data_IF_202870033543
#
_entry.id   IF_202870033543
#
_cell.length_a   1.000
_cell.length_b   1.000
_cell.length_c   1.000
_cell.angle_alpha   90.00
_cell.angle_beta   90.00
_cell.angle_gamma   90.00
#
_symmetry.space_group_name_H-M   'P 1'
#
loop_
_entity.id
_entity.type
_entity.pdbx_description
1 polymer ?
#
# COMPACT_ATOMS: atom_id res chain seq x y z
N UNK A 1 13.09 21.62 -6.74
CA UNK A 1 12.43 20.30 -6.80
C UNK A 1 13.29 19.30 -7.15
N UNK A 2 13.61 18.29 -5.77
CA UNK A 2 14.74 17.27 -5.85
C UNK A 2 13.74 15.78 -6.30
N UNK A 3 14.89 15.25 -6.73
CA UNK A 3 13.95 13.65 -6.51
C UNK A 3 14.05 12.99 -8.34
N UNK A 4 13.38 11.83 -8.50
CA UNK A 4 13.61 10.73 -9.81
C UNK A 4 12.46 11.61 -10.50
N UNK A 5 12.88 12.35 -11.85
CA UNK A 5 11.74 12.76 -12.99
C UNK A 5 10.90 11.58 -13.34
N UNK A 6 9.72 11.38 -13.32
CA UNK A 6 9.00 10.21 -13.56
C UNK A 6 7.93 10.92 -14.53
N UNK A 7 8.10 11.00 -15.75
CA UNK A 7 7.42 10.99 -16.94
C UNK A 7 5.77 11.14 -16.64
N UNK A 8 4.96 11.55 -17.07
CA UNK A 8 3.70 11.39 -16.60
C UNK A 8 3.18 10.83 -15.14
N UNK A 9 4.22 11.34 -13.78
CA UNK A 9 3.71 10.59 -12.78
C UNK A 9 2.83 11.18 -11.82
N UNK A 10 2.25 12.41 -12.24
CA UNK A 10 1.15 13.10 -11.97
C UNK A 10 -0.06 12.95 -12.35
N UNK A 11 -0.97 13.09 -11.75
CA UNK A 11 -2.31 13.22 -12.35
C UNK A 11 -2.77 14.62 -13.43
N UNK A 12 -3.38 13.75 -14.49
CA UNK A 12 -3.00 14.74 -15.58
C UNK A 12 -2.10 14.39 -16.82
N UNK A 13 -1.06 13.37 -16.74
CA UNK A 13 -0.23 13.18 -17.61
C UNK A 13 1.55 14.25 -16.82
N UNK A 14 0.94 15.09 -16.18
CA UNK A 14 2.47 15.73 -16.07
C UNK A 14 3.53 14.98 -15.08
N UNK A 15 4.72 15.78 -15.66
CA UNK A 15 6.12 15.41 -15.13
C UNK A 15 5.97 15.69 -13.73
N UNK A 16 6.32 14.57 -12.81
CA UNK A 16 6.07 14.87 -11.25
C UNK A 16 8.07 14.39 -10.91
N UNK A 17 8.68 14.75 -9.71
CA UNK A 17 9.89 14.10 -9.09
C UNK A 17 9.13 13.96 -7.84
N UNK A 18 9.77 12.00 -8.08
CA UNK A 18 9.07 11.56 -6.81
C UNK A 18 10.62 10.73 -6.17
N UNK A 19 10.61 10.43 -4.94
CA UNK A 19 11.85 10.13 -4.10
C UNK A 19 12.59 11.09 -3.99
N UNK A 20 12.79 11.87 -2.71
CA UNK A 20 14.47 12.40 -2.53
C UNK A 20 15.79 11.78 -2.55
N UNK A 21 16.63 11.92 -3.68
CA UNK A 21 17.69 11.33 -3.40
C UNK A 21 18.39 11.63 -1.58
N UNK A 22 18.71 9.93 -0.99
CA UNK A 22 19.02 9.99 0.08
C UNK A 22 20.03 9.71 0.37
N UNK A 23 20.75 9.25 -0.63
CA UNK A 23 22.13 8.55 -0.41
C UNK A 23 22.64 8.57 -1.69
N UNK A 24 24.17 8.28 -1.93
CA UNK A 24 24.90 8.14 -2.86
C UNK A 24 26.36 7.40 -2.39
N UNK A 25 26.50 6.58 -3.46
CA UNK A 25 27.82 5.73 -3.30
C UNK A 25 28.54 5.23 -4.83
N UNK A 26 29.72 5.36 -5.01
CA UNK A 26 30.14 4.38 -6.40
C UNK A 26 30.56 3.23 -5.80
N UNK A 27 30.36 2.59 -6.63
CA UNK A 27 31.04 0.83 -6.68
C UNK A 27 32.87 0.79 -7.94
N UNK A 28 33.14 0.09 -7.01
CA UNK A 28 34.28 0.00 -7.73
C UNK A 28 34.95 -0.30 -9.53
N UNK A 29 33.72 -0.35 -9.95
CA UNK A 29 33.24 -0.65 -11.44
C UNK A 29 33.01 0.72 -12.07
N UNK A 30 32.99 2.02 -11.00
CA UNK A 30 32.27 3.03 -11.49
C UNK A 30 30.91 3.29 -11.79
N UNK A 31 29.64 2.38 -11.27
CA UNK A 31 28.64 2.80 -11.39
C UNK A 31 28.01 3.42 -9.74
N UNK A 32 27.06 4.33 -9.67
CA UNK A 32 26.86 4.82 -9.03
C UNK A 32 25.24 4.14 -8.35
N UNK A 33 25.63 3.60 -6.84
CA UNK A 33 24.51 3.54 -5.94
C UNK A 33 23.81 4.73 -6.05
N UNK A 34 22.46 4.96 -5.95
CA UNK A 34 21.51 5.71 -5.41
C UNK A 34 20.34 5.25 -4.63
N UNK A 35 20.12 6.30 -3.46
CA UNK A 35 18.64 5.77 -2.86
C UNK A 35 17.96 6.71 -2.99
N UNK A 36 16.58 6.16 -2.45
CA UNK A 36 15.51 7.15 -2.46
C UNK A 36 14.88 6.81 -1.10
N UNK A 37 14.08 8.27 -0.61
CA UNK A 37 13.65 8.37 1.20
C UNK A 37 12.20 7.75 0.93
N UNK A 38 11.60 7.54 0.45
CA UNK A 38 10.44 7.00 -0.02
C UNK A 38 9.65 5.85 -0.51
N UNK A 39 10.83 5.39 -1.05
CA UNK A 39 10.98 3.34 -1.57
C UNK A 39 11.88 2.74 -0.55
N UNK A 40 12.98 3.54 -0.27
CA UNK A 40 14.21 2.75 0.21
C UNK A 40 15.06 2.11 -0.51
N UNK A 41 14.45 2.34 -1.90
CA UNK A 41 15.60 1.44 -2.98
C UNK A 41 16.48 2.13 -3.38
N UNK A 42 17.26 0.94 -3.78
CA UNK A 42 19.17 1.37 -4.31
C UNK A 42 18.93 0.89 -5.76
N UNK A 43 19.20 2.13 -6.40
CA UNK A 43 19.42 1.97 -8.02
C UNK A 43 20.55 1.58 -8.41
N UNK A 44 21.19 1.31 -9.27
CA UNK A 44 22.33 1.05 -9.75
C UNK A 44 22.79 1.61 -10.78
N UNK A 45 22.83 2.60 -11.12
CA UNK A 45 23.37 3.97 -12.54
C UNK A 45 24.84 3.49 -13.00
N UNK A 46 24.50 2.99 -14.47
CA UNK A 46 26.16 2.83 -15.00
C UNK A 46 26.30 2.87 -16.47
N UNK A 47 27.30 3.69 -17.14
CA UNK A 47 27.22 4.24 -18.30
C UNK A 47 28.01 2.87 -18.82
N UNK A 48 27.70 2.34 -19.96
CA UNK A 48 27.66 0.94 -20.87
C UNK A 48 28.16 -0.04 -20.82
N UNK A 49 27.48 -0.79 -19.65
CA UNK A 49 27.05 -2.10 -19.09
C UNK A 49 25.47 -1.84 -19.55
N UNK A 50 25.34 -2.98 -20.40
CA UNK A 50 24.03 -3.78 -20.62
C UNK A 50 23.34 -3.43 -19.76
N UNK A 51 21.94 -2.59 -19.45
CA UNK A 51 21.31 -1.82 -18.41
C UNK A 51 21.03 -3.54 -17.62
N UNK A 52 21.83 -4.00 -16.54
CA UNK A 52 21.33 -4.79 -15.57
C UNK A 52 19.76 -4.22 -15.13
N UNK A 53 19.14 -5.03 -15.37
CA UNK A 53 17.88 -4.81 -14.77
C UNK A 53 18.00 -4.47 -13.07
N UNK A 54 17.26 -3.48 -12.49
CA UNK A 54 17.20 -2.96 -11.06
C UNK A 54 17.36 -4.69 -10.22
N UNK A 55 18.31 -4.86 -9.80
CA UNK A 55 18.32 -6.00 -8.15
C UNK A 55 16.91 -5.41 -7.29
N UNK A 56 15.60 -5.96 -8.21
CA UNK A 56 14.38 -6.40 -7.42
C UNK A 56 13.28 -5.43 -8.53
N UNK A 57 13.14 -5.93 -9.69
CA UNK A 57 12.42 -6.06 -9.98
C UNK A 57 11.82 -6.95 -9.84
N UNK A 58 11.01 -7.53 -8.79
CA UNK A 58 10.33 -8.02 -7.93
C UNK A 58 8.82 -7.54 -9.01
N UNK A 59 8.52 -8.00 -10.09
CA UNK A 59 7.49 -7.77 -10.82
C UNK A 59 6.23 -8.49 -9.98
N UNK A 60 5.57 -8.09 -8.73
CA UNK A 60 4.35 -8.79 -8.12
C UNK A 60 3.31 -7.83 -8.33
N UNK A 61 3.12 -7.40 -9.54
CA UNK A 61 1.50 -8.05 -9.28
C UNK A 61 0.82 -8.25 -7.97
N UNK A 62 -0.03 -7.24 -7.56
CA UNK A 62 -0.81 -7.43 -6.36
C UNK A 62 -1.97 -8.55 -6.07
N UNK A 63 -1.71 -9.31 -6.97
CA UNK A 63 -2.94 -10.57 -6.79
C UNK A 63 -2.52 -12.00 -7.19
N UNK A 64 -2.31 -12.45 -5.58
CA UNK A 64 -2.07 -13.25 -4.88
C UNK A 64 -0.45 -13.70 -5.26
N UNK A 65 0.62 -13.23 -4.12
CA UNK A 65 1.81 -14.13 -4.43
C UNK A 65 2.03 -15.69 -4.37
N UNK A 66 1.55 -16.11 -5.44
CA UNK A 66 1.70 -17.90 -5.60
C UNK A 66 3.02 -18.11 -4.91
N UNK A 67 3.85 -17.58 -4.71
CA UNK A 67 5.33 -17.85 -3.98
C UNK A 67 5.25 -17.74 -2.61
N UNK A 68 3.99 -17.31 -2.07
CA UNK A 68 3.11 -17.17 -0.21
C UNK A 68 2.37 -18.50 -0.71
N UNK A 69 1.71 -18.73 -1.46
CA UNK A 69 1.07 -20.20 -1.79
C UNK A 69 1.14 -21.58 -1.25
N UNK A 70 1.87 -21.54 -0.13
CA UNK A 70 1.95 -22.85 0.51
C UNK A 70 0.77 -22.76 1.57
N UNK A 71 -0.03 -21.32 2.09
CA UNK A 71 -0.88 -21.92 3.03
C UNK A 71 -2.20 -22.16 2.35
N UNK A 72 -2.92 -23.28 2.57
CA UNK A 72 -4.16 -23.76 2.45
C UNK A 72 -4.98 -23.22 3.29
N UNK A 73 -4.78 -22.82 4.34
CA UNK A 73 -5.41 -22.65 5.70
C UNK A 73 -5.98 -21.03 5.03
N UNK A 74 -7.33 -20.60 5.33
CA UNK A 74 -7.87 -19.46 4.95
C UNK A 74 -8.54 -18.69 6.41
N UNK A 75 -8.16 -17.79 6.43
CA UNK A 75 -8.69 -16.52 7.12
C UNK A 75 -9.98 -15.50 6.81
N UNK A 76 -10.83 -15.89 7.95
CA UNK A 76 -12.12 -15.31 7.38
C UNK A 76 -11.87 -13.17 7.45
N UNK A 77 -11.86 -12.17 6.60
CA UNK A 77 -11.65 -11.46 6.79
C UNK A 77 -13.01 -10.33 6.76
N UNK A 78 -13.39 -9.37 7.59
CA UNK A 78 -14.49 -8.60 8.03
C UNK A 78 -14.71 -7.14 8.31
N UNK A 79 -15.58 -6.39 7.97
CA UNK A 79 -15.54 -4.90 8.32
C UNK A 79 -17.09 -5.13 8.57
N UNK A 80 -17.61 -3.88 9.46
CA UNK A 80 -18.81 -3.47 9.82
C UNK A 80 -18.90 -1.92 8.84
N UNK A 81 -17.76 -1.76 8.50
CA UNK A 81 -17.74 0.04 7.23
C UNK A 81 -18.32 -0.52 6.27
N UNK A 82 -18.60 -1.79 5.29
CA UNK A 82 -18.82 -1.84 4.06
C UNK A 82 -18.76 -3.52 3.64
N UNK A 83 -19.60 -3.81 2.75
CA UNK A 83 -19.59 -4.96 2.23
C UNK A 83 -18.60 -5.63 1.70
N UNK A 84 -17.86 -6.77 1.11
CA UNK A 84 -16.67 -7.01 0.13
C UNK A 84 -17.17 -6.75 -1.21
N UNK A 85 -16.15 -6.11 -1.61
CA UNK A 85 -16.38 -5.73 -3.23
C UNK A 85 -17.60 -4.43 -3.00
N UNK A 86 -18.12 -3.97 -2.03
CA UNK A 86 -19.10 -2.78 -1.55
C UNK A 86 -17.64 -1.42 -1.51
N UNK A 87 -18.96 -0.05 -1.29
CA UNK A 87 -18.46 1.23 -1.38
C UNK A 87 -17.47 1.69 -0.05
N UNK A 88 -16.43 1.62 0.11
CA UNK A 88 -15.93 2.02 1.16
C UNK A 88 -16.75 3.51 1.40
N UNK A 89 -16.64 3.75 2.84
CA UNK A 89 -17.67 5.07 2.81
C UNK A 89 -16.52 6.24 2.97
N UNK A 90 -17.02 7.36 2.89
CA UNK A 90 -16.20 8.98 2.26
C UNK A 90 -15.17 8.70 3.32
N UNK A 91 -15.59 8.74 4.89
CA UNK A 91 -14.35 8.93 6.37
C UNK A 91 -13.21 8.40 6.29
N UNK A 92 -13.31 7.31 5.59
CA UNK A 92 -12.16 6.26 5.80
C UNK A 92 -11.09 6.93 4.62
N UNK A 93 -11.83 7.81 3.05
CA UNK A 93 -10.81 7.47 2.23
C UNK A 93 -10.01 9.42 2.67
N UNK A 94 -8.77 9.26 1.71
CA UNK A 94 -7.97 10.85 2.28
C UNK A 94 -8.02 12.21 1.32
N UNK A 95 -9.94 11.81 1.19
CA UNK A 95 -10.27 13.27 0.75
C UNK A 95 -11.28 13.60 1.45
N UNK A 96 -11.68 13.04 3.17
CA UNK A 96 -12.16 13.46 3.87
C UNK A 96 -11.08 13.07 5.28
N UNK A 97 -11.91 12.65 6.41
CA UNK A 97 -11.20 12.25 7.68
C UNK A 97 -9.81 11.37 7.62
N UNK A 98 -9.90 10.30 6.26
CA UNK A 98 -8.56 9.39 6.20
C UNK A 98 -8.36 8.42 7.80
N UNK A 99 -9.53 8.37 8.15
CA UNK A 99 -9.30 7.27 9.59
C UNK A 99 -9.20 5.46 9.05
N UNK A 100 -8.60 4.83 9.63
CA UNK A 100 -8.74 3.46 9.29
C UNK A 100 -9.75 2.62 9.41
N UNK A 101 -10.45 1.84 8.67
CA UNK A 101 -11.94 1.13 9.01
C UNK A 101 -11.26 0.37 10.22
N UNK A 102 -12.46 -0.23 10.95
CA UNK A 102 -12.32 -1.17 11.79
C UNK A 102 -12.33 -2.78 10.97
N UNK A 103 -11.39 -3.76 11.46
CA UNK A 103 -11.29 -4.70 10.50
C UNK A 103 -11.82 -5.97 11.70
N UNK A 104 -12.39 -7.05 11.66
CA UNK A 104 -12.01 -7.92 12.11
C UNK A 104 -11.95 -9.38 11.18
N UNK A 105 -11.24 -10.33 11.93
CA UNK A 105 -10.47 -11.44 11.04
C UNK A 105 -11.02 -12.67 12.46
N UNK A 106 -11.37 -13.89 11.21
CA UNK A 106 -11.53 -15.42 12.55
C UNK A 106 -10.61 -16.30 11.49
N UNK A 107 -10.45 -17.55 12.30
CA UNK A 107 -9.67 -18.66 11.58
C UNK A 107 -8.32 -18.88 11.30
N UNK A 108 -7.78 -17.65 12.43
CA UNK A 108 -6.30 -17.55 12.07
C UNK A 108 -6.37 -19.07 13.01
N UNK A 109 -5.37 -20.08 12.54
CA UNK A 109 -4.57 -21.30 12.72
C UNK A 109 -3.89 -21.36 14.21
N UNK A 110 -4.16 -22.21 15.09
CA UNK A 110 -3.09 -22.64 15.80
C UNK A 110 -1.45 -22.71 16.09
N UNK A 111 -0.80 -22.49 15.08
CA UNK A 111 0.40 -22.73 14.40
C UNK A 111 0.90 -21.37 14.39
N UNK A 112 -0.24 -20.20 14.04
CA UNK A 112 0.20 -18.85 13.79
C UNK A 112 1.14 -18.02 15.08
N UNK A 113 2.84 -17.30 14.97
CA UNK A 113 3.14 -16.89 15.63
C UNK A 113 3.00 -15.10 15.67
N UNK A 114 2.31 -14.85 14.87
CA UNK A 114 2.36 -13.42 14.46
C UNK A 114 1.26 -13.43 13.33
N UNK A 115 0.48 -12.23 12.98
CA UNK A 115 -0.25 -11.80 11.85
C UNK A 115 0.06 -10.64 11.59
N UNK A 116 -0.06 -10.47 9.84
CA UNK A 116 0.65 -9.47 9.32
C UNK A 116 -1.05 -8.58 8.34
N UNK A 117 -0.89 -7.29 8.58
CA UNK A 117 -1.74 -6.50 7.81
C UNK A 117 -1.87 -6.01 6.62
N UNK A 118 -2.16 -5.88 5.63
CA UNK A 118 -1.40 -5.55 3.92
C UNK A 118 -2.73 -4.27 3.40
N UNK A 119 -2.70 -3.77 3.03
CA UNK A 119 -3.88 -2.89 2.09
C UNK A 119 -3.13 -2.48 1.35
N UNK A 120 -3.35 -2.87 -0.23
CA UNK A 120 -2.54 -2.65 -1.52
C UNK A 120 -3.64 -1.84 -2.55
N UNK A 121 -3.20 -1.06 -3.24
CA UNK A 121 -4.22 -1.04 -4.43
C UNK A 121 -3.50 -1.20 -6.00
N UNK A 122 -4.46 -2.47 -6.32
CA UNK A 122 -3.79 -2.92 -7.37
C UNK A 122 -4.03 -1.88 -9.07
N UNK A 123 -4.91 -0.87 -8.84
CA UNK A 123 -5.77 -0.34 -9.97
C UNK A 123 -4.68 0.86 -9.94
N UNK A 124 -3.72 1.31 -9.22
CA UNK A 124 -3.54 2.73 -9.41
C UNK A 124 -2.33 2.46 -10.63
N UNK A 125 -2.02 3.53 -11.26
CA UNK A 125 -1.15 3.61 -12.33
C UNK A 125 0.23 3.07 -12.15
N UNK A 126 0.77 3.44 -10.66
CA UNK A 126 2.03 2.98 -10.34
C UNK A 126 1.53 1.98 -9.54
N UNK A 127 2.33 0.91 -9.62
CA UNK A 127 1.51 -0.40 -8.87
C UNK A 127 2.48 -1.27 -8.26
N UNK A 128 2.29 -2.25 -7.09
CA UNK A 128 1.13 -1.90 -6.42
C UNK A 128 1.66 -0.83 -5.44
N UNK A 129 0.21 -0.04 -4.84
CA UNK A 129 0.23 1.23 -4.26
C UNK A 129 0.12 0.44 -2.77
N UNK A 130 0.71 0.64 -1.79
CA UNK A 130 0.39 0.23 -0.08
C UNK A 130 0.13 1.57 0.48
N UNK A 131 -1.19 1.65 1.13
CA UNK A 131 -2.01 1.84 1.46
C UNK A 131 -1.81 2.28 3.36
N UNK A 132 -1.27 0.80 3.48
CA UNK A 132 -1.14 0.15 5.14
C UNK A 132 -0.49 -1.09 5.22
N UNK A 133 0.25 -0.84 6.16
CA UNK A 133 0.96 -2.21 6.45
C UNK A 133 0.89 -2.42 8.23
N UNK A 134 0.97 -3.25 8.73
CA UNK A 134 1.37 -3.86 10.02
C UNK A 134 1.68 -5.02 10.29
N UNK A 135 2.49 -5.42 10.81
CA UNK A 135 3.61 -6.41 11.00
C UNK A 135 3.56 -6.77 12.52
N UNK A 136 4.09 -8.29 12.87
CA UNK A 136 3.84 -8.43 14.41
C UNK A 136 2.56 -8.35 15.33
N UNK A 137 1.09 -8.32 14.61
CA UNK A 137 0.07 -8.49 15.19
C UNK A 137 0.09 -10.31 16.21
N UNK A 138 -0.15 -9.42 17.26
CA UNK A 138 -0.32 -11.37 18.20
C UNK A 138 -1.44 -11.82 17.51
N UNK A 139 -1.17 -13.46 17.73
CA UNK A 139 -2.24 -14.26 17.12
C UNK A 139 -3.55 -14.38 17.43
N UNK A 140 -3.62 -13.88 18.81
CA UNK A 140 -4.86 -13.86 19.69
C UNK A 140 -5.36 -13.03 19.36
N UNK A 141 -5.40 -12.29 18.82
CA UNK A 141 -6.23 -10.53 18.52
C UNK A 141 -6.85 -10.75 16.93
N UNK A 142 -8.31 -10.00 17.05
CA UNK A 142 -9.20 -10.79 16.26
C UNK A 142 -10.11 -9.76 15.61
N UNK A 143 -9.17 -8.37 15.57
CA UNK A 143 -9.26 -7.42 14.83
C UNK A 143 -8.39 -6.11 15.07
N UNK A 144 -9.12 -5.08 14.64
CA UNK A 144 -8.28 -3.52 15.03
C UNK A 144 -9.95 -2.68 14.97
N UNK A 145 -9.22 -1.95 15.71
CA UNK A 145 -10.63 -0.50 16.08
C UNK A 145 -10.15 0.29 14.69
N UNK A 146 -11.72 0.78 14.15
CA UNK A 146 -11.58 1.98 13.45
C UNK A 146 -10.18 3.14 14.32
N UNK A 147 -9.91 4.03 13.04
CA UNK A 147 -8.81 5.36 13.66
C UNK A 147 -7.73 4.51 14.42
N UNK A 148 -6.58 3.68 14.07
CA UNK A 148 -5.92 2.89 14.56
C UNK A 148 -4.51 4.30 13.94
N UNK A 149 -3.96 4.76 15.79
CA UNK A 149 -2.93 6.06 15.64
C UNK A 149 -2.00 5.72 14.36
N UNK A 150 -1.64 6.84 14.32
CA UNK A 150 -0.30 6.36 12.70
C UNK A 150 0.85 6.64 13.21
N UNK A 151 1.26 5.78 14.10
CA UNK A 151 2.50 6.02 15.12
C UNK A 151 2.94 4.64 14.94
N UNK A 152 3.74 4.42 14.99
CA UNK A 152 5.08 3.33 14.64
C UNK A 152 4.70 1.85 15.39
N UNK A 153 4.36 2.28 16.69
CA UNK A 153 3.85 0.93 17.47
C UNK A 153 2.37 1.85 17.80
N UNK A 154 1.55 0.85 16.89
CA UNK A 154 -0.24 0.90 17.97
C UNK A 154 -0.98 -0.37 17.87
N UNK A 155 -2.06 -0.38 18.88
CA UNK A 155 -2.50 -1.76 19.20
C UNK A 155 -1.73 -3.05 19.27
N UNK A 156 -0.98 -3.09 20.02
CA UNK A 156 0.25 -3.86 20.08
C UNK A 156 0.95 -4.49 18.90
N UNK A 157 1.25 -4.26 17.95
CA UNK A 157 1.82 -4.52 16.40
C UNK A 157 2.63 -2.89 15.67
N UNK A 158 3.49 -3.13 15.29
CA UNK A 158 4.51 -2.60 14.34
C UNK A 158 3.80 -2.38 13.10
N UNK A 159 3.97 -0.58 12.87
CA UNK A 159 3.36 0.03 11.39
C UNK A 159 4.74 0.24 10.76
N UNK A 160 4.23 0.21 9.54
CA UNK A 160 5.36 0.43 8.23
C UNK A 160 4.94 1.79 7.34
N UNK A 161 5.44 2.08 6.93
CA UNK A 161 5.77 3.20 5.61
C UNK A 161 4.57 2.89 4.99
N UNK A 162 3.70 3.91 4.64
CA UNK A 162 2.72 4.00 3.56
C UNK A 162 3.10 4.59 2.17
N UNK A 163 2.40 4.62 0.85
CA UNK A 163 2.75 5.22 -0.04
C UNK A 163 3.62 6.51 -0.06
N UNK A 164 2.95 7.59 1.10
CA UNK A 164 3.76 8.88 0.99
C UNK A 164 5.05 9.24 2.05
N UNK A 165 5.02 7.73 2.36
CA UNK A 165 6.94 7.37 3.15
C UNK A 165 6.36 7.41 4.77
N UNK A 166 5.20 7.61 4.79
CA UNK A 166 4.40 8.07 6.71
C UNK A 166 4.09 6.34 7.24
N UNK A 167 3.93 6.63 8.95
CA UNK A 167 3.67 5.53 9.23
C UNK A 167 2.02 5.25 9.02
N UNK A 168 1.79 4.36 9.44
CA UNK A 168 0.26 3.75 9.08
C UNK A 168 -0.75 4.15 8.14
N UNK A 169 -2.00 4.20 8.72
CA UNK A 169 -3.36 4.17 7.37
C UNK A 169 -3.06 5.04 6.66
N UNK A 170 -2.99 5.37 4.98
CA UNK A 170 -3.71 6.12 4.55
C UNK A 170 -4.43 5.68 3.02
N UNK A 171 -5.54 6.73 3.27
CA UNK A 171 -7.02 6.76 2.98
C UNK A 171 -7.01 5.93 1.10
N UNK A 172 -8.06 5.73 0.54
CA UNK A 172 -8.05 6.10 -0.77
C UNK A 172 -8.08 7.24 -1.36
N UNK A 173 -7.39 7.57 -2.53
CA UNK A 173 -7.05 8.53 -2.84
C UNK A 173 -7.00 8.67 -4.43
N UNK A 174 -8.01 7.54 -5.29
CA UNK A 174 -8.20 7.40 -6.80
C UNK A 174 -7.69 8.83 -7.37
N UNK A 175 -7.68 9.08 -8.53
CA UNK A 175 -7.84 10.31 -9.12
C UNK A 175 -9.18 10.36 -9.26
N UNK A 176 -9.79 11.76 -10.04
CA UNK A 176 -11.26 11.90 -10.36
C UNK A 176 -11.37 11.09 -11.37
N UNK A 177 -11.06 10.91 -12.66
CA UNK A 177 -10.95 10.42 -13.81
C UNK A 177 -11.11 8.56 -13.97
N UNK A 178 -10.55 8.21 -12.69
CA UNK A 178 -10.20 6.97 -12.82
C UNK A 178 -11.82 5.98 -11.86
N UNK A 179 -11.85 4.29 -12.61
CA UNK A 179 -13.25 4.46 -12.69
C UNK A 179 -12.91 3.85 -10.91
N UNK A 180 -13.87 3.01 -10.43
CA UNK A 180 -13.65 2.69 -8.43
C UNK A 180 -12.37 1.52 -8.76
N UNK A 181 -11.44 2.05 -8.05
CA UNK A 181 -10.07 1.48 -7.08
C UNK A 181 -10.42 0.40 -6.37
N UNK A 182 -10.19 -0.81 -6.75
CA UNK A 182 -9.97 -2.11 -5.40
C UNK A 182 -8.97 -1.39 -4.47
N UNK A 183 -9.48 -1.77 -3.19
CA UNK A 183 -8.11 -1.72 -2.05
C UNK A 183 -8.56 -2.97 -1.16
N UNK A 184 -7.58 -3.86 -1.68
CA UNK A 184 -7.42 -5.33 -0.73
C UNK A 184 -7.08 -5.22 0.44
N UNK A 185 -7.85 -5.32 1.56
CA UNK A 185 -7.23 -5.57 2.94
C UNK A 185 -7.26 -6.77 3.53
N UNK A 186 -5.87 -7.10 3.30
CA UNK A 186 -5.43 -8.94 3.37
C UNK A 186 -4.34 -8.98 4.96
N UNK A 187 -5.07 -10.00 5.51
CA UNK A 187 -4.57 -10.84 6.50
C UNK A 187 -3.66 -12.04 6.39
N UNK A 188 -2.62 -12.02 7.09
CA UNK A 188 -1.41 -13.14 6.71
C UNK A 188 -1.26 -13.72 8.27
N UNK A 189 -1.77 -14.85 8.20
CA UNK A 189 -0.83 -15.57 9.71
C UNK A 189 0.60 -15.95 9.33
N UNK A 190 1.67 -16.16 10.15
CA UNK A 190 2.66 -16.01 10.01
C UNK A 190 2.88 -17.75 11.12
N UNK A 191 3.98 -18.24 10.81
CA UNK A 191 4.43 -19.25 11.78
C UNK A 191 6.02 -18.76 12.82
N UNK A 192 6.33 -17.39 12.40
CA UNK A 192 7.53 -16.83 12.81
C UNK A 192 7.12 -15.40 13.71
N UNK A 193 7.62 -14.66 14.04
CA UNK A 193 7.66 -13.07 14.27
C UNK A 193 8.65 -12.07 13.46
N UNK A 194 8.46 -11.37 12.77
CA UNK A 194 9.56 -10.66 11.83
C UNK A 194 10.20 -10.00 12.70
N UNK A 195 11.42 -9.61 12.18
CA UNK A 195 12.42 -8.89 12.39
C UNK A 195 12.68 -7.77 11.54
N UNK A 196 11.74 -6.50 11.83
CA UNK A 196 11.65 -5.62 11.10
C UNK A 196 12.40 -4.30 11.36
N UNK A 197 12.70 -3.29 10.75
CA UNK A 197 13.52 -1.77 11.03
C UNK A 197 12.37 -1.20 11.62
N UNK A 198 12.37 -0.27 12.32
CA UNK A 198 11.58 1.15 12.40
C UNK A 198 11.10 1.59 11.18
N UNK A 199 9.92 1.57 10.85
CA UNK A 199 9.55 2.26 9.36
C UNK A 199 9.48 1.24 8.43
N UNK A 200 10.09 0.51 9.16
CA UNK A 200 9.41 -0.77 7.58
C UNK A 200 9.00 -0.32 6.33
N UNK A 201 9.45 -0.41 5.16
CA UNK A 201 8.43 -0.43 3.78
C UNK A 201 7.89 -1.75 3.29
N UNK A 202 6.77 -2.03 2.37
CA UNK A 202 6.25 -2.96 1.63
C UNK A 202 7.33 -4.03 1.30
N UNK A 203 8.52 -3.93 0.59
CA UNK A 203 9.57 -4.92 0.72
C UNK A 203 9.89 -5.33 1.36
N UNK A 204 10.44 -4.74 2.42
CA UNK A 204 11.32 -5.49 3.90
C UNK A 204 10.40 -6.20 4.65
N UNK A 205 8.82 -5.93 4.42
CA UNK A 205 7.75 -6.53 5.14
C UNK A 205 7.67 -7.80 4.48
N UNK A 206 7.55 -8.26 2.77
CA UNK A 206 7.25 -9.11 1.91
C UNK A 206 8.55 -10.16 1.83
N UNK A 207 10.05 -9.46 2.27
CA UNK A 207 11.48 -9.94 2.23
C UNK A 207 11.11 -10.81 3.57
N UNK A 208 10.59 -10.70 4.50
CA UNK A 208 10.84 -10.99 5.94
C UNK A 208 9.32 -12.38 6.07
N UNK A 209 8.53 -11.78 5.26
CA UNK A 209 7.12 -12.84 5.10
C UNK A 209 7.54 -13.98 3.97
N UNK A 210 8.59 -13.98 3.74
CA UNK A 210 9.10 -15.08 2.76
C UNK A 210 8.93 -16.58 3.02
N UNK A 211 8.28 -17.70 2.92
CA UNK A 211 8.42 -18.78 3.27
C UNK A 211 7.62 -19.00 4.78
N UNK A 212 7.03 -17.88 5.59
CA UNK A 212 6.43 -17.82 6.16
C UNK A 212 5.04 -17.82 6.93
N UNK A 213 4.34 -17.79 5.76
CA UNK A 213 2.88 -17.68 5.76
C UNK A 213 2.41 -18.82 5.87
N UNK A 214 1.51 -19.21 6.76
CA UNK A 214 0.32 -20.85 7.11
C UNK A 214 -1.00 -20.24 6.70
N UNK A 215 -1.31 -19.25 6.78
CA UNK A 215 -2.86 -18.56 6.12
C UNK A 215 -3.10 -17.41 5.63
N UNK A 216 -3.85 -17.41 5.05
CA UNK A 216 -4.19 -15.48 4.59
C UNK A 216 -6.15 -15.44 4.43
N UNK A 217 -6.28 -14.23 4.06
CA UNK A 217 -7.44 -13.31 3.69
C UNK A 217 -7.39 -12.35 3.42
N UNK A 218 -9.05 -12.21 2.73
CA UNK A 218 -9.15 -10.63 2.30
C UNK A 218 -10.06 -10.10 2.49
N UNK A 219 -10.43 -9.04 2.19
CA UNK A 219 -11.89 -8.30 2.28
C UNK A 219 -11.69 -6.87 0.97
N UNK A 220 -12.27 -6.86 0.19
CA UNK A 220 -11.84 -5.74 -1.30
C UNK A 220 -13.07 -4.87 -0.82
N UNK A 221 -12.53 -3.50 -0.45
CA UNK A 221 -13.67 -2.41 -0.95
C UNK A 221 -13.05 -1.72 -2.11
N UNK A 222 -14.47 -0.89 -2.39
CA UNK A 222 -14.14 0.03 -3.73
C UNK A 222 -14.20 1.62 -3.47
N UNK A 223 -13.27 2.00 -4.21
CA UNK A 223 -13.51 3.70 -3.56
C UNK A 223 -13.44 4.24 -5.58
N UNK A 224 -14.28 5.52 -5.70
CA UNK A 224 -14.26 5.77 -6.37
C UNK A 224 -14.36 7.33 -5.90
N UNK A 225 -13.51 8.42 -6.21
CA UNK A 225 -14.01 10.09 -6.13
C UNK A 225 -14.84 10.36 -6.34
N UNK A 226 -15.58 10.65 -6.00
CA UNK A 226 -17.50 11.88 -6.26
C UNK A 226 -16.96 12.67 -7.57
N UNK A 227 -17.84 12.81 -8.16
CA UNK A 227 -17.47 14.02 -9.31
C UNK A 227 -17.97 15.04 -8.18
N UNK A 228 -17.18 16.47 -8.49
CA UNK A 228 -17.75 17.70 -7.89
C UNK A 228 -19.22 17.96 -8.62
N UNK A 229 -20.07 18.07 -8.13
CA UNK A 229 -21.59 18.84 -8.21
C UNK A 229 -22.00 20.10 -8.76
N UNK A 230 -20.52 20.95 -8.68
CA UNK A 230 -20.72 22.60 -8.78
C UNK A 230 -20.66 22.88 -10.67
N UNK A 231 -21.41 22.09 -11.28
CA UNK A 231 -21.08 22.30 -12.79
C UNK A 231 -22.35 22.15 -13.18
N UNK A 232 -23.77 22.14 -13.19
CA UNK A 232 -25.08 21.62 -13.74
C UNK A 232 -26.23 22.65 -13.63
N UNK A 233 -26.17 24.28 -12.99
CA UNK A 233 -26.58 25.34 -12.92
C UNK A 233 -26.43 26.71 -13.35
N UNK A 234 -25.44 26.51 -14.74
CA UNK A 234 -25.62 27.46 -15.08
C UNK A 234 -25.53 27.62 -16.64
N UNK A 235 -26.51 27.27 -17.23
CA UNK A 235 -27.00 27.42 -18.53
C UNK A 235 -27.99 28.62 -18.38
N UNK A 236 -27.48 29.84 -18.72
CA UNK A 236 -28.20 30.89 -18.83
C UNK A 236 -29.11 30.78 -20.04
N UNK A 237 -30.27 31.56 -20.01
CA UNK A 237 -31.44 30.80 -21.01
C UNK A 237 -30.64 32.08 -22.32
N UNK A 238 -30.72 31.90 -23.33
CA UNK A 238 -30.39 32.92 -24.28
C UNK A 238 -31.17 34.51 -24.37
N UNK A 239 -30.50 35.33 -24.24
CA UNK A 239 -31.06 36.34 -24.90
C UNK A 239 -31.92 36.76 -25.97
N UNK A 240 -32.45 36.48 -25.89
CA UNK A 240 -33.74 37.17 -26.76
C UNK A 240 -33.04 38.38 -26.71
N UNK A 241 -33.11 39.13 -28.29
CA UNK A 241 -33.30 40.70 -28.96
C UNK A 241 -35.11 40.71 -29.03
#
# INVERSE_FOLDING_TARGET
>A
MTGFLVKGGAPGGKDAHFGRLAGLAQMKDGSMLVTDDTNNIIYRISYNLKAMPPIMSRDYISVLLPEIAGANATITVQTSAFQNNGMIPDKYSNYYAGVSPELKWSGVPNNAKSLVLMMEDPDAALKPVTHWIMANIAPNVTGLPENVMKTEMANGAMQGANITGKIGYYGPKPPREDPPHKYHFQVFALDTKLDLPSGFNRQALLDAMENHVVAKGEIVGMYQRKPDVRNKEEILPPRGK
#
